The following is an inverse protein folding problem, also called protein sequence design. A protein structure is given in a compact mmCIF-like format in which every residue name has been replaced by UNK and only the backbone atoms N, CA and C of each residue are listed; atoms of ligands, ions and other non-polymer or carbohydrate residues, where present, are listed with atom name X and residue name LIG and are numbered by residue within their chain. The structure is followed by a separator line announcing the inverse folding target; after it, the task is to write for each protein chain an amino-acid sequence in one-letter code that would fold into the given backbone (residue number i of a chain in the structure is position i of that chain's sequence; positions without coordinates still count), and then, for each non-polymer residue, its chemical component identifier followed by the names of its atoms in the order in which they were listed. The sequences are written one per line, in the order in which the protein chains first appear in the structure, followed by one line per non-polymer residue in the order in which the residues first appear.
data_IF_232467984305
#
_entry.id   IF_232467984305
#
_cell.length_a   1.000
_cell.length_b   1.000
_cell.length_c   1.000
_cell.angle_alpha   90.00
_cell.angle_beta   90.00
_cell.angle_gamma   90.00
#
_symmetry.space_group_name_H-M   'P 1'
#
loop_
_entity.id
_entity.type
_entity.pdbx_description
1 polymer ?
#
# COMPACT_ATOMS: atom_id res chain seq x y z
N UNK A 1 7.94 -11.60 -9.28
CA UNK A 1 8.83 -12.66 -7.96
C UNK A 1 9.37 -13.88 -9.11
N UNK A 2 7.81 -15.16 -9.28
CA UNK A 2 8.77 -15.91 -10.47
C UNK A 2 9.32 -15.56 -11.28
N UNK A 3 8.96 -14.61 -12.57
CA UNK A 3 9.58 -13.80 -13.62
C UNK A 3 10.80 -13.58 -12.95
N UNK A 4 11.70 -13.11 -11.81
CA UNK A 4 12.39 -12.89 -11.76
C UNK A 4 13.29 -13.24 -10.82
N UNK A 5 12.93 -15.69 -10.80
CA UNK A 5 13.70 -16.35 -10.68
C UNK A 5 13.70 -16.71 -9.28
N UNK A 6 13.12 -15.62 -8.30
CA UNK A 6 13.03 -16.01 -6.66
C UNK A 6 11.78 -17.22 -6.64
N UNK A 7 12.66 -18.21 -5.68
CA UNK A 7 11.96 -18.49 -5.21
C UNK A 7 10.86 -18.64 -4.33
N UNK A 8 9.61 -19.19 -4.72
CA UNK A 8 7.88 -19.21 -4.52
C UNK A 8 7.52 -20.20 -4.35
N UNK A 9 6.54 -20.89 -3.26
CA UNK A 9 5.25 -21.77 -3.07
C UNK A 9 5.04 -21.62 -4.97
N UNK A 10 4.64 -23.12 -5.25
CA UNK A 10 3.64 -22.74 -6.26
C UNK A 10 1.83 -22.23 -6.08
N UNK A 11 1.62 -21.29 -6.82
CA UNK A 11 -0.11 -21.22 -6.54
C UNK A 11 -0.66 -20.94 -7.85
N UNK A 12 -1.76 -20.28 -7.74
CA UNK A 12 -2.83 -20.12 -8.60
C UNK A 12 -3.62 -18.89 -7.84
N UNK A 13 -3.99 -17.66 -8.80
CA UNK A 13 -4.97 -16.74 -8.30
C UNK A 13 -6.29 -17.87 -8.83
N UNK A 14 -7.38 -17.75 -7.82
CA UNK A 14 -8.78 -18.24 -8.24
C UNK A 14 -10.13 -17.15 -7.63
N UNK A 15 -10.48 -16.21 -8.45
CA UNK A 15 -11.58 -15.76 -8.91
C UNK A 15 -12.94 -15.79 -8.16
N UNK A 16 -13.24 -17.48 -8.49
CA UNK A 16 -14.38 -17.79 -7.72
C UNK A 16 -13.75 -19.32 -6.85
N UNK A 17 -15.37 -19.92 -6.07
CA UNK A 17 -14.67 -21.57 -5.07
C UNK A 17 -14.53 -22.35 -6.39
N UNK A 18 -15.49 -22.64 -7.41
CA UNK A 18 -14.70 -23.51 -8.32
C UNK A 18 -13.63 -23.34 -9.13
N UNK A 19 -12.78 -22.22 -9.02
CA UNK A 19 -11.90 -22.16 -9.53
C UNK A 19 -10.78 -22.25 -8.47
N UNK A 20 -10.81 -22.08 -7.53
CA UNK A 20 -10.16 -22.55 -5.78
C UNK A 20 -10.12 -23.93 -5.71
N UNK A 21 -11.50 -24.65 -6.07
CA UNK A 21 -11.55 -26.18 -6.10
C UNK A 21 -10.26 -26.42 -7.22
N UNK A 22 -10.64 -26.37 -8.45
CA UNK A 22 -9.62 -26.63 -9.46
C UNK A 22 -8.50 -26.32 -9.34
N UNK A 23 -7.96 -25.16 -9.14
CA UNK A 23 -6.60 -25.21 -8.70
C UNK A 23 -6.08 -26.15 -7.35
N UNK A 24 -6.73 -26.52 -6.27
CA UNK A 24 -6.04 -27.08 -5.70
C UNK A 24 -6.29 -28.78 -5.99
N UNK A 25 -6.91 -28.76 -7.04
CA UNK A 25 -7.34 -30.29 -7.59
C UNK A 25 -5.69 -30.07 -8.25
N UNK A 26 -5.13 -29.61 -8.68
CA UNK A 26 -4.31 -29.41 -10.17
C UNK A 26 -2.90 -29.05 -9.16
N UNK A 27 -2.97 -29.07 -8.30
CA UNK A 27 -1.57 -28.50 -7.44
C UNK A 27 -1.59 -30.04 -7.06
N UNK A 28 -2.04 -30.95 -6.72
CA UNK A 28 -2.14 -32.33 -6.45
C UNK A 28 -1.31 -32.41 -4.85
N UNK A 29 -1.41 -31.42 -3.95
CA UNK A 29 -1.08 -32.25 -2.79
C UNK A 29 -2.24 -32.14 -1.95
N UNK A 30 -1.73 -32.69 -0.76
CA UNK A 30 -2.54 -33.51 0.45
C UNK A 30 -3.07 -32.02 1.09
N UNK A 31 -2.09 -30.98 1.58
CA UNK A 31 -2.97 -29.91 2.13
C UNK A 31 -2.53 -28.71 1.17
N UNK A 32 -3.22 -27.51 1.15
CA UNK A 32 -2.95 -26.51 0.36
C UNK A 32 -3.25 -24.98 1.38
N UNK A 33 -2.51 -23.81 0.79
CA UNK A 33 -2.85 -22.90 1.66
C UNK A 33 -3.72 -21.64 0.64
N UNK A 34 -4.94 -22.11 0.93
CA UNK A 34 -6.19 -20.19 0.68
C UNK A 34 -5.50 -19.01 1.57
N UNK A 35 -5.03 -18.37 1.08
CA UNK A 35 -4.97 -16.58 1.18
C UNK A 35 -5.60 -15.52 0.70
N UNK A 36 -6.38 -14.95 1.28
CA UNK A 36 -7.36 -13.75 0.82
C UNK A 36 -6.24 -12.83 0.21
N UNK A 37 -6.68 -12.20 -1.21
CA UNK A 37 -5.84 -11.31 -1.42
C UNK A 37 -6.43 -10.06 -1.05
N UNK A 38 -5.82 -8.93 -0.48
CA UNK A 38 -6.23 -7.83 0.14
C UNK A 38 -5.00 -7.45 0.46
N UNK A 39 -4.87 -5.92 -0.06
CA UNK A 39 -3.75 -4.73 0.21
C UNK A 39 -3.78 -4.27 1.60
N UNK A 40 -3.76 -5.70 2.37
CA UNK A 40 -3.35 -5.11 4.06
C UNK A 40 -2.97 -6.42 4.75
N UNK A 41 -1.71 -5.72 5.56
CA UNK A 41 -1.06 -6.95 6.39
C UNK A 41 -2.13 -7.89 7.14
N UNK A 42 -1.28 -7.95 8.22
CA UNK A 42 -2.35 -9.03 9.03
C UNK A 42 -3.66 -9.71 8.83
N UNK A 43 -3.57 -10.62 7.53
CA UNK A 43 -4.74 -11.25 7.27
C UNK A 43 -4.84 -12.28 8.39
N UNK A 44 -3.58 -12.99 8.32
CA UNK A 44 -3.87 -13.99 9.21
C UNK A 44 -4.64 -13.96 10.69
N UNK A 45 -4.65 -12.83 10.92
CA UNK A 45 -5.44 -13.01 12.49
C UNK A 45 -6.74 -11.78 11.75
N UNK A 46 -7.31 -11.76 10.77
CA UNK A 46 -8.27 -10.88 10.60
C UNK A 46 -9.60 -11.91 10.45
N UNK A 47 -10.50 -11.16 10.35
CA UNK A 47 -12.39 -11.79 10.73
C UNK A 47 -12.82 -11.30 9.12
N UNK A 48 -13.19 -12.22 8.35
CA UNK A 48 -14.54 -12.08 7.62
C UNK A 48 -15.95 -11.39 8.01
N UNK A 49 -16.53 -11.02 7.12
CA UNK A 49 -18.33 -10.34 7.11
C UNK A 49 -19.11 -12.02 7.21
N UNK A 50 -18.36 -13.00 6.74
CA UNK A 50 -19.04 -14.05 6.36
C UNK A 50 -19.29 -14.97 8.13
N UNK A 51 -17.91 -14.81 9.57
CA UNK A 51 -17.91 -15.07 10.26
C UNK A 51 -16.47 -15.94 10.12
N UNK A 52 -15.96 -16.46 8.99
CA UNK A 52 -14.30 -16.95 8.81
C UNK A 52 -13.54 -15.78 9.86
N UNK A 53 -12.93 -16.66 10.66
CA UNK A 53 -11.38 -16.29 11.20
C UNK A 53 -10.32 -16.54 10.53
N UNK A 54 -9.65 -15.88 10.01
CA UNK A 54 -8.52 -15.38 9.25
C UNK A 54 -8.50 -15.85 8.04
N UNK A 55 -7.58 -14.80 7.22
CA UNK A 55 -7.20 -14.48 5.88
C UNK A 55 -6.44 -15.28 5.37
N UNK A 56 -5.71 -16.68 6.09
CA UNK A 56 -4.96 -17.69 5.58
C UNK A 56 -4.94 -18.46 6.02
N UNK A 57 -5.47 -19.49 5.18
CA UNK A 57 -5.91 -21.31 5.58
C UNK A 57 -5.37 -22.49 5.17
N UNK A 58 -5.00 -23.45 6.17
CA UNK A 58 -4.72 -24.62 5.12
C UNK A 58 -5.77 -25.35 5.20
N UNK A 59 -6.20 -25.88 4.26
CA UNK A 59 -6.99 -26.74 3.89
C UNK A 59 -6.74 -28.20 3.53
N UNK A 60 -7.45 -29.35 3.44
CA UNK A 60 -6.43 -30.78 2.90
C UNK A 60 -7.81 -31.38 1.89
N UNK A 61 -8.23 -30.78 1.33
CA UNK A 61 -8.97 -31.56 0.20
C UNK A 61 -9.69 -30.08 -1.08
N UNK A 62 -10.07 -30.16 -1.97
CA UNK A 62 -10.17 -29.46 -2.89
C UNK A 62 -12.09 -29.13 -2.51
N UNK A 63 -12.37 -29.61 -2.07
CA UNK A 63 -13.90 -29.67 -1.37
C UNK A 63 -13.74 -28.49 0.01
N UNK A 64 -12.88 -28.85 0.72
CA UNK A 64 -12.73 -27.54 1.54
C UNK A 64 -11.64 -26.64 1.21
N UNK A 65 -11.29 -26.28 0.13
CA UNK A 65 -10.73 -25.59 -0.78
C UNK A 65 -11.98 -24.43 -1.17
N UNK A 66 -12.97 -25.20 -1.70
CA UNK A 66 -14.04 -24.09 -2.50
C UNK A 66 -14.93 -24.08 -1.43
N UNK A 67 -15.35 -24.81 -0.02
CA UNK A 67 -15.93 -24.17 1.02
C UNK A 67 -15.36 -23.08 1.76
N UNK A 68 -13.97 -22.97 1.93
CA UNK A 68 -13.04 -21.32 2.65
C UNK A 68 -13.61 -20.45 1.40
N UNK A 69 -12.90 -21.10 -0.05
CA UNK A 69 -12.84 -19.27 -0.83
C UNK A 69 -14.44 -19.25 -0.91
N UNK A 70 -15.41 -19.90 -1.27
CA UNK A 70 -16.72 -19.29 -0.61
C UNK A 70 -17.04 -17.87 0.43
N UNK A 71 -16.33 -18.02 1.72
CA UNK A 71 -16.66 -17.82 2.99
C UNK A 71 -15.94 -16.33 2.27
N UNK A 72 -14.83 -16.07 1.67
CA UNK A 72 -13.91 -15.15 1.40
C UNK A 72 -14.09 -14.58 0.38
N UNK A 73 -14.53 -15.05 -1.15
CA UNK A 73 -14.79 -13.79 -2.38
C UNK A 73 -15.50 -13.23 -1.98
N UNK A 74 -16.16 -12.54 -2.57
CA UNK A 74 -16.79 -10.87 -2.21
C UNK A 74 -17.34 -10.64 -0.79
N UNK A 75 -16.57 -10.99 -0.07
CA UNK A 75 -16.71 -10.34 1.27
C UNK A 75 -15.36 -9.84 2.28
N UNK A 76 -15.99 -8.63 2.63
CA UNK A 76 -15.11 -7.97 3.41
C UNK A 76 -14.25 -8.96 4.61
N UNK A 77 -12.59 -8.33 4.21
CA UNK A 77 -11.71 -8.41 5.83
C UNK A 77 -11.44 -7.70 6.48
N UNK A 78 -12.16 -8.01 7.40
CA UNK A 78 -11.20 -6.59 8.61
C UNK A 78 -9.86 -7.24 9.24
N UNK A 79 -8.88 -6.12 9.51
CA UNK A 79 -7.80 -6.63 9.87
C UNK A 79 -7.53 -5.30 11.36
N UNK A 80 -6.40 -5.37 11.81
CA UNK A 80 -6.13 -4.51 12.62
C UNK A 80 -5.64 -3.18 11.53
N UNK A 81 -5.19 -3.46 10.43
CA UNK A 81 -4.63 -2.07 9.15
C UNK A 81 -6.00 -1.73 8.56
N UNK A 82 -6.95 -2.49 8.53
CA UNK A 82 -7.98 -1.92 7.32
C UNK A 82 -9.48 -0.73 8.81
N UNK A 83 -9.18 -1.73 9.79
CA UNK A 83 -10.30 -1.21 10.62
C UNK A 83 -11.70 -1.39 10.41
N UNK A 84 -12.89 -0.44 10.96
CA UNK A 84 -14.30 -1.35 10.26
C UNK A 84 -14.56 -1.29 9.08
N UNK A 85 -14.14 -0.24 8.63
CA UNK A 85 -14.26 -0.26 6.97
C UNK A 85 -13.67 -1.57 6.34
N UNK A 86 -13.06 -2.48 6.33
CA UNK A 86 -12.35 -3.76 6.09
C UNK A 86 -12.39 -3.56 4.62
N UNK A 87 -11.65 -4.52 3.69
CA UNK A 87 -11.32 -4.26 2.56
C UNK A 87 -11.72 -5.99 1.94
N UNK A 88 -12.97 -5.54 0.60
CA UNK A 88 -13.35 -6.65 -0.11
C UNK A 88 -12.51 -7.60 -1.03
N UNK A 89 -12.53 -8.88 -0.06
CA UNK A 89 -11.98 -10.14 -0.89
C UNK A 89 -12.38 -10.98 -2.08
N UNK A 90 -11.98 -10.00 -3.49
CA UNK A 90 -12.79 -10.59 -4.69
C UNK A 90 -11.87 -11.81 -5.22
N UNK A 91 -10.38 -12.49 -4.76
CA UNK A 91 -9.99 -12.96 -5.06
C UNK A 91 -8.96 -13.80 -3.75
N UNK A 92 -8.49 -15.41 -3.92
CA UNK A 92 -7.78 -16.06 -3.08
C UNK A 92 -6.58 -16.57 -4.35
N UNK A 93 -5.70 -16.94 -2.79
CA UNK A 93 -4.24 -17.18 -3.54
C UNK A 93 -4.50 -18.93 -3.20
N UNK A 94 -4.54 -19.62 -4.72
CA UNK A 94 -4.39 -21.07 -3.69
C UNK A 94 -2.62 -21.26 -4.28
N UNK A 95 -2.09 -21.85 -2.71
CA UNK A 95 -0.71 -22.62 -2.91
C UNK A 95 -0.29 -23.66 -2.48
N UNK A 96 0.38 -24.48 -2.96
CA UNK A 96 0.93 -25.66 -1.90
C UNK A 96 1.59 -25.49 -1.05
N UNK A 97 1.46 -26.11 0.18
CA UNK A 97 1.95 -25.74 1.59
C UNK A 97 3.07 -26.51 1.53
N UNK A 98 3.81 -25.66 2.55
CA UNK A 98 5.21 -25.78 2.99
C UNK A 98 5.38 -25.74 4.35
N UNK A 99 6.12 -26.28 4.55
CA UNK A 99 6.45 -26.76 6.24
C UNK A 99 7.96 -26.05 6.71
N UNK A 100 8.16 -25.08 7.08
CA UNK A 100 8.82 -24.30 7.71
C UNK A 100 9.32 -24.50 9.00
N UNK A 101 10.75 -25.05 8.51
CA UNK A 101 11.81 -24.86 9.68
C UNK A 101 11.75 -23.56 10.81
N UNK A 102 12.10 -22.89 9.92
CA UNK A 102 12.32 -21.54 10.26
C UNK A 102 12.01 -20.52 9.30
N UNK A 103 11.43 -18.89 10.27
CA UNK A 103 10.73 -18.10 9.62
C UNK A 103 12.01 -16.61 9.86
N UNK A 104 12.12 -16.13 8.84
CA UNK A 104 12.80 -14.63 8.78
C UNK A 104 12.39 -13.59 7.69
N UNK A 105 12.25 -12.42 8.68
CA UNK A 105 12.09 -11.56 7.92
C UNK A 105 12.90 -10.93 6.85
N UNK A 106 13.08 -10.78 5.73
CA UNK A 106 13.71 -9.60 4.82
C UNK A 106 12.91 -8.80 4.36
N UNK A 107 13.50 -7.20 3.96
CA UNK A 107 12.84 -5.89 2.94
C UNK A 107 14.27 -5.77 2.36
N UNK A 108 13.54 -4.93 1.48
CA UNK A 108 14.27 -3.95 0.86
C UNK A 108 13.95 -2.42 0.60
N UNK A 109 14.30 -1.70 1.42
CA UNK A 109 13.69 -0.13 0.91
C UNK A 109 14.43 0.89 0.59
N UNK A 110 14.51 2.06 -0.28
CA UNK A 110 15.01 3.22 0.21
C UNK A 110 14.96 3.49 0.93
N UNK A 111 16.46 4.30 1.79
CA UNK A 111 16.83 4.61 3.38
C UNK A 111 17.11 5.92 3.08
N UNK A 112 17.11 6.74 3.73
CA UNK A 112 17.50 8.95 3.74
C UNK A 112 18.64 8.79 4.48
N UNK A 113 18.54 8.20 5.43
CA UNK A 113 19.82 8.28 6.38
C UNK A 113 20.83 7.55 5.43
N UNK A 114 20.87 6.41 4.64
CA UNK A 114 21.97 5.89 3.71
C UNK A 114 22.11 6.43 2.66
N UNK A 115 20.80 7.33 2.02
CA UNK A 115 20.85 8.16 0.70
C UNK A 115 20.90 7.29 -0.67
N UNK A 116 20.36 5.48 -0.20
CA UNK A 116 20.20 4.53 -1.31
C UNK A 116 19.51 3.19 -0.66
N UNK A 117 19.38 2.39 -1.39
CA UNK A 117 18.88 0.79 -0.92
C UNK A 117 19.30 0.21 -0.05
N UNK A 118 18.80 -0.17 1.37
CA UNK A 118 19.30 -1.03 2.26
C UNK A 118 18.41 -1.94 2.44
N UNK A 119 19.36 -3.30 2.76
CA UNK A 119 18.81 -4.70 3.10
C UNK A 119 18.62 -4.29 4.66
N UNK A 120 17.01 -5.24 4.96
CA UNK A 120 16.50 -4.93 6.28
C UNK A 120 16.42 -6.43 6.29
N UNK A 121 17.08 -7.05 7.87
CA UNK A 121 16.72 -8.58 7.62
C UNK A 121 16.63 -8.65 9.44
N UNK A 122 15.45 -9.98 9.71
CA UNK A 122 15.62 -10.11 10.77
C UNK A 122 15.50 -11.75 11.45
N UNK A 123 16.02 -12.37 12.40
CA UNK A 123 15.53 -13.76 12.61
C UNK A 123 14.32 -13.98 13.41
N UNK A 124 13.58 -12.92 13.27
CA UNK A 124 12.10 -13.46 14.00
C UNK A 124 11.03 -12.72 12.55
N UNK A 125 10.86 -13.71 11.85
CA UNK A 125 9.61 -13.84 10.83
C UNK A 125 8.53 -14.30 10.92
N UNK A 126 7.60 -13.72 10.17
CA UNK A 126 6.04 -14.86 10.58
C UNK A 126 5.16 -13.42 11.22
N UNK A 127 5.82 -12.37 11.96
CA UNK A 127 5.38 -11.42 12.91
C UNK A 127 5.46 -9.94 12.17
N UNK A 128 4.56 -8.71 13.06
CA UNK A 128 5.05 -7.39 12.60
C UNK A 128 6.43 -7.13 12.88
N UNK A 129 6.88 -6.53 11.94
CA UNK A 129 8.19 -6.12 12.65
C UNK A 129 8.68 -4.55 12.68
N UNK A 130 7.25 -3.74 12.93
CA UNK A 130 7.38 -2.48 13.53
C UNK A 130 7.48 -3.33 15.39
N UNK A 131 6.50 -3.69 15.34
CA UNK A 131 6.85 -4.58 17.22
C UNK A 131 8.09 -5.38 17.48
N UNK A 132 8.97 -6.02 16.94
CA UNK A 132 10.14 -6.24 16.99
C UNK A 132 11.22 -5.50 16.93
N UNK A 133 11.14 -3.90 16.43
CA UNK A 133 11.49 -3.00 15.71
C UNK A 133 11.92 -1.94 17.75
N UNK A 134 10.68 -2.37 17.85
CA UNK A 134 10.13 -1.49 19.45
C UNK A 134 10.75 -2.31 20.93
N UNK A 135 10.44 -4.00 20.33
CA UNK A 135 11.06 -4.17 21.57
C UNK A 135 11.89 -5.16 21.71
N UNK A 136 12.86 -5.46 20.64
CA UNK A 136 13.77 -6.12 20.52
C UNK A 136 14.93 -5.00 18.70
N UNK A 137 15.44 -3.89 19.46
CA UNK A 137 15.79 -3.50 17.98
C UNK A 137 17.41 -3.90 17.23
N UNK A 138 17.76 -4.74 18.37
CA UNK A 138 19.15 -5.56 17.79
C UNK A 138 18.90 -6.77 17.23
N UNK A 139 17.51 -6.89 16.89
CA UNK A 139 16.83 -8.54 16.26
C UNK A 139 16.93 -7.76 14.98
N UNK A 140 17.17 -6.16 14.30
CA UNK A 140 16.97 -5.88 13.05
C UNK A 140 18.72 -5.30 12.54
N UNK A 141 19.00 -6.36 11.33
CA UNK A 141 19.93 -6.43 11.22
C UNK A 141 19.80 -5.47 9.44
N UNK A 142 20.74 -4.27 9.38
CA UNK A 142 20.73 -3.36 8.10
C UNK A 142 22.23 -3.71 7.46
N UNK A 143 22.06 -4.21 5.75
CA UNK A 143 23.07 -4.12 5.47
C UNK A 143 22.90 -2.89 3.64
N UNK A 144 23.49 -1.62 4.05
CA UNK A 144 23.24 -0.62 2.83
C UNK A 144 23.91 -0.87 1.76
N UNK A 145 23.75 -0.69 0.64
CA UNK A 145 23.74 -0.96 -0.69
C UNK A 145 23.87 -0.08 -1.22
N UNK A 146 25.06 0.17 -2.08
CA UNK A 146 25.59 1.25 -2.91
C UNK A 146 24.68 1.10 -4.21
N UNK A 147 24.04 2.25 -4.97
CA UNK A 147 23.02 2.08 -6.32
C UNK A 147 23.89 2.13 -7.11
N UNK A 148 24.77 2.28 -7.28
CA UNK A 148 25.97 2.53 -8.71
C UNK A 148 26.64 0.83 -8.51
N UNK A 149 27.28 0.27 -7.39
CA UNK A 149 27.82 -0.66 -7.12
C UNK A 149 26.88 -1.96 -7.41
N UNK A 150 25.88 -1.90 -7.28
CA UNK A 150 24.53 -2.98 -6.97
C UNK A 150 25.19 -3.64 -5.60
N UNK A 151 24.19 -4.78 -5.66
CA UNK A 151 24.35 -5.62 -4.28
C UNK A 151 25.14 -6.72 -4.75
N UNK A 152 26.50 -7.25 -3.80
CA UNK A 152 27.50 -8.22 -4.05
C UNK A 152 27.22 -9.04 -3.14
N UNK A 153 27.21 -10.28 -3.78
CA UNK A 153 27.00 -11.66 -3.47
C UNK A 153 27.23 -11.52 -1.80
N UNK A 154 28.59 -11.34 -1.50
CA UNK A 154 29.25 -11.28 -0.78
C UNK A 154 28.43 -10.51 0.92
N UNK A 155 27.89 -9.29 0.28
CA UNK A 155 26.75 -8.27 1.32
C UNK A 155 25.63 -9.55 1.27
N UNK A 156 24.97 -10.06 0.61
CA UNK A 156 23.82 -11.20 0.70
C UNK A 156 24.19 -12.13 1.79
N UNK A 157 25.24 -12.79 1.43
CA UNK A 157 25.86 -14.04 2.54
C UNK A 157 26.46 -13.40 3.71
N UNK A 158 26.43 -12.28 3.91
CA UNK A 158 27.01 -11.82 5.20
C UNK A 158 25.51 -11.32 6.30
N UNK A 159 24.43 -10.48 5.43
CA UNK A 159 22.99 -10.29 6.05
C UNK A 159 22.23 -11.72 5.91
N UNK A 160 22.26 -12.70 5.32
CA UNK A 160 22.03 -13.88 5.16
C UNK A 160 22.21 -14.73 7.12
N UNK A 161 23.92 -14.51 6.85
CA UNK A 161 24.43 -15.36 8.40
C UNK A 161 24.08 -14.19 9.47
N UNK A 162 23.62 -13.16 9.66
CA UNK A 162 23.70 -12.51 10.36
C UNK A 162 22.46 -12.40 10.76
N UNK A 163 21.27 -13.00 9.95
CA UNK A 163 19.88 -13.24 10.18
C UNK A 163 19.68 -14.75 10.66
N UNK A 164 20.90 -15.30 11.05
CA UNK A 164 20.43 -16.83 11.32
C UNK A 164 20.21 -17.77 10.42
N UNK A 165 20.91 -17.76 8.90
CA UNK A 165 20.24 -18.58 8.34
C UNK A 165 21.51 -20.03 8.48
N UNK A 166 20.92 -21.16 8.64
CA UNK A 166 22.60 -22.30 8.73
C UNK A 166 23.34 -22.14 7.76
N UNK A 167 24.35 -22.94 7.37
CA UNK A 167 25.40 -22.31 6.67
C UNK A 167 25.10 -23.26 5.33
N UNK A 168 24.09 -24.63 5.41
CA UNK A 168 23.51 -25.61 3.95
C UNK A 168 22.97 -24.86 3.42
N UNK A 169 22.41 -23.55 4.10
CA UNK A 169 21.05 -23.04 2.99
C UNK A 169 21.62 -21.68 3.12
N UNK A 170 22.70 -21.11 3.51
CA UNK A 170 23.07 -19.58 3.55
C UNK A 170 23.20 -18.87 2.23
N UNK A 171 23.86 -19.75 1.04
CA UNK A 171 24.11 -18.97 -0.20
C UNK A 171 22.02 -18.98 -0.90
N UNK A 172 21.69 -19.87 -0.56
CA UNK A 172 20.57 -20.09 -1.34
C UNK A 172 19.60 -19.03 -0.61
N UNK A 173 19.63 -18.58 0.53
CA UNK A 173 18.87 -17.11 1.15
C UNK A 173 20.04 -15.95 0.33
N UNK A 174 21.03 -15.83 0.20
CA UNK A 174 21.62 -14.67 -0.55
C UNK A 174 21.13 -14.52 -1.92
N UNK A 175 21.14 -15.86 -2.29
CA UNK A 175 20.91 -15.76 -4.03
C UNK A 175 19.25 -15.07 -4.19
N UNK A 176 18.18 -15.61 -3.17
CA UNK A 176 17.34 -15.00 -3.79
C UNK A 176 17.27 -13.38 -3.28
N UNK A 177 18.03 -12.87 -2.33
CA UNK A 177 18.15 -11.66 -1.76
C UNK A 177 18.53 -10.56 -3.26
N UNK A 178 19.78 -11.18 -3.40
CA UNK A 178 19.92 -10.77 -4.85
C UNK A 178 19.32 -10.56 -6.19
N UNK A 179 18.23 -12.04 -6.51
CA UNK A 179 17.65 -11.56 -6.88
C UNK A 179 16.40 -10.51 -6.70
N UNK A 180 15.78 -10.56 -5.51
CA UNK A 180 14.82 -9.37 -4.85
C UNK A 180 15.70 -7.96 -4.72
N UNK A 181 16.76 -7.73 -4.79
CA UNK A 181 17.09 -6.93 -4.88
C UNK A 181 17.31 -5.92 -6.64
N UNK A 182 17.47 -6.94 -7.97
CA UNK A 182 17.79 -6.93 -8.90
C UNK A 182 15.90 -6.16 -8.78
N UNK A 183 15.22 -7.36 -9.05
CA UNK A 183 13.83 -7.31 -8.88
C UNK A 183 13.39 -5.37 -7.94
N UNK A 184 13.82 -5.23 -7.19
CA UNK A 184 13.47 -3.93 -6.55
C UNK A 184 13.83 -2.63 -7.66
N UNK A 185 14.83 -2.78 -8.30
CA UNK A 185 15.63 -1.47 -9.21
C UNK A 185 14.76 -1.66 -10.45
N UNK A 186 14.36 -3.28 -10.66
CA UNK A 186 13.75 -3.02 -12.37
C UNK A 186 12.51 -2.21 -12.47
N UNK A 187 11.70 -2.62 -11.59
CA UNK A 187 10.52 -2.48 -11.19
C UNK A 187 10.05 -1.33 -10.29
N UNK A 188 10.80 -0.13 -10.30
CA UNK A 188 11.11 1.05 -9.55
C UNK A 188 10.27 0.74 -8.07
N UNK A 189 10.37 -0.37 -7.25
CA UNK A 189 10.12 -0.57 -6.04
C UNK A 189 10.67 0.40 -5.27
N UNK A 190 9.60 0.78 -3.99
CA UNK A 190 10.30 2.10 -3.13
C UNK A 190 10.45 0.60 -1.99
N UNK A 191 9.64 -0.46 -1.98
CA UNK A 191 9.67 -1.24 -0.44
C UNK A 191 9.43 -2.86 -1.35
N UNK A 192 10.25 -3.77 -1.20
CA UNK A 192 10.15 -5.10 -1.19
C UNK A 192 9.98 -5.98 0.08
N UNK A 193 9.48 -6.42 0.57
CA UNK A 193 8.88 -7.10 2.09
C UNK A 193 8.76 -8.43 1.30
N UNK A 194 9.00 -9.57 2.43
CA UNK A 194 9.18 -10.98 2.34
C UNK A 194 9.09 -11.30 3.72
N UNK A 195 7.72 -11.40 4.35
CA UNK A 195 7.77 -11.68 5.38
C UNK A 195 6.46 -13.23 5.40
N UNK A 196 6.50 -14.47 5.64
CA UNK A 196 8.24 -15.03 5.91
C UNK A 196 9.17 -15.59 4.77
N UNK A 197 10.26 -15.24 4.95
CA UNK A 197 11.14 -15.85 3.98
C UNK A 197 11.79 -17.36 4.72
N UNK A 198 11.61 -18.43 4.35
CA UNK A 198 11.69 -19.41 5.18
C UNK A 198 12.58 -20.60 4.59
N UNK A 199 13.19 -21.18 5.79
CA UNK A 199 13.89 -22.52 5.75
C UNK A 199 12.97 -23.71 5.34
N UNK A 200 12.50 -23.97 4.57
CA UNK A 200 11.86 -25.57 4.25
C UNK A 200 12.23 -26.77 5.09
N UNK A 201 11.52 -27.75 4.94
CA UNK A 201 11.85 -28.95 5.61
C UNK A 201 12.97 -29.72 4.94
N UNK A 202 12.85 -29.33 3.35
CA UNK A 202 13.54 -29.88 2.33
C UNK A 202 14.68 -29.53 2.16
N UNK A 203 14.89 -28.11 3.16
CA UNK A 203 16.28 -27.63 2.77
C UNK A 203 16.09 -26.94 1.86
N UNK A 204 15.18 -25.93 1.55
CA UNK A 204 15.23 -25.35 0.00
C UNK A 204 14.58 -23.49 1.11
N UNK A 205 15.07 -22.59 0.16
CA UNK A 205 14.65 -21.29 1.18
C UNK A 205 13.62 -20.87 0.28
N UNK A 206 12.22 -20.32 0.96
CA UNK A 206 11.42 -19.71 -0.18
C UNK A 206 10.84 -18.20 0.32
N UNK A 207 10.44 -17.62 -0.54
CA UNK A 207 9.74 -16.41 -0.06
C UNK A 207 8.53 -16.64 -0.05
N UNK A 208 7.51 -16.95 1.06
CA UNK A 208 6.67 -17.12 1.40
C UNK A 208 5.02 -16.58 0.99
N UNK A 209 5.19 -15.13 1.39
CA UNK A 209 4.24 -13.87 1.06
C UNK A 209 5.53 -12.80 1.06
N UNK A 210 4.85 -11.62 0.12
CA UNK A 210 5.49 -10.57 -0.50
C UNK A 210 4.36 -9.29 -0.59
N UNK A 211 5.35 -8.48 -0.11
CA UNK A 211 4.28 -7.06 -0.32
C UNK A 211 5.34 -6.23 -1.00
N UNK A 212 4.85 -5.51 -2.01
CA UNK A 212 5.89 -4.55 -3.25
C UNK A 212 5.11 -3.48 -3.00
N UNK A 213 5.93 -2.44 -2.63
CA UNK A 213 5.71 -0.53 -3.07
C UNK A 213 6.45 -0.56 -3.83
N UNK A 214 5.50 0.31 -4.96
CA UNK A 214 5.87 0.65 -6.23
C UNK A 214 6.45 2.43 -6.16
N UNK A 215 6.96 3.16 -6.95
CA UNK A 215 7.28 4.24 -7.28
C UNK A 215 6.10 4.98 -7.91
N UNK A 216 5.09 5.81 -7.31
CA UNK A 216 4.35 6.57 -8.15
C UNK A 216 4.74 7.22 -9.15
N UNK A 217 6.21 7.82 -8.83
CA UNK A 217 6.77 8.71 -9.68
C UNK A 217 7.38 7.90 -11.38
N UNK A 218 7.53 6.92 -10.85
CA UNK A 218 7.80 5.56 -12.21
C UNK A 218 6.91 5.32 -13.35
N UNK A 219 5.71 5.57 -12.83
CA UNK A 219 4.24 4.85 -13.91
C UNK A 219 4.41 5.18 -15.36
N UNK A 220 4.86 6.23 -15.65
CA UNK A 220 5.66 6.35 -17.28
C UNK A 220 6.28 5.59 -18.02
N UNK A 221 7.25 4.71 -16.91
CA UNK A 221 7.59 3.92 -17.42
C UNK A 221 7.99 2.25 -16.76
N UNK A 222 6.80 2.00 -15.90
CA UNK A 222 5.96 0.98 -15.44
C UNK A 222 4.63 0.58 -16.00
N UNK A 223 4.58 1.13 -16.87
CA UNK A 223 2.57 0.42 -17.04
C UNK A 223 2.09 -0.73 -16.87
N UNK A 224 3.09 -1.68 -17.50
CA UNK A 224 2.41 -3.09 -16.88
C UNK A 224 2.04 -3.39 -15.66
N UNK A 225 2.92 -2.43 -14.78
CA UNK A 225 2.91 -2.93 -12.75
C UNK A 225 1.58 -2.10 -12.69
N UNK A 226 1.29 -0.65 -13.11
CA UNK A 226 0.16 0.06 -13.15
C UNK A 226 -1.10 -0.29 -13.63
N UNK A 227 -0.91 -0.83 -14.64
CA UNK A 227 -2.12 -1.82 -15.11
C UNK A 227 -2.60 -3.03 -14.44
N UNK A 228 -1.71 -2.93 -13.14
CA UNK A 228 -2.30 -4.15 -12.25
C UNK A 228 -3.26 -3.44 -11.17
N UNK A 229 -3.23 -2.10 -11.31
CA UNK A 229 -3.61 -1.46 -9.95
C UNK A 229 -4.95 -1.68 -9.51
N UNK A 230 -4.95 -2.57 -8.25
CA UNK A 230 -6.61 -3.02 -8.05
C UNK A 230 -7.37 -1.66 -7.50
N UNK A 231 -8.32 -1.11 -7.98
CA UNK A 231 -8.89 -0.11 -7.67
C UNK A 231 -10.17 -0.40 -6.31
N UNK A 232 -10.31 -1.72 -6.30
CA UNK A 232 -11.16 -2.11 -5.54
C UNK A 232 -10.74 -2.14 -4.03
N UNK A 233 -9.43 -2.03 -4.08
CA UNK A 233 -8.72 -2.29 -2.74
C UNK A 233 -8.55 -0.64 -2.12
N UNK A 234 -8.92 0.30 -3.12
CA UNK A 234 -8.76 1.91 -2.36
C UNK A 234 -9.83 2.50 -1.97
N UNK A 235 -9.74 3.68 -1.73
CA UNK A 235 -11.13 4.73 -1.47
C UNK A 235 -11.34 5.18 -2.92
N UNK A 236 -12.83 4.89 -3.27
CA UNK A 236 -13.21 5.50 -4.33
C UNK A 236 -12.99 7.36 -4.71
N UNK A 237 -12.63 7.59 -4.04
CA UNK A 237 -12.24 9.09 -3.63
C UNK A 237 -10.65 9.37 -4.59
N UNK A 238 -10.11 8.71 -4.19
CA UNK A 238 -8.56 8.11 -4.39
C UNK A 238 -8.55 8.42 -5.59
N UNK A 239 -9.58 7.15 -6.03
CA UNK A 239 -9.67 7.06 -7.84
C UNK A 239 -9.70 8.20 -8.35
N UNK A 240 -10.80 8.99 -8.09
CA UNK A 240 -11.23 9.81 -8.48
C UNK A 240 -9.66 11.74 -8.67
N UNK A 241 -9.55 11.63 -7.72
CA UNK A 241 -8.68 12.39 -7.12
C UNK A 241 -7.67 12.07 -8.35
N UNK A 242 -7.40 10.80 -8.42
CA UNK A 242 -5.85 10.81 -9.50
C UNK A 242 -6.07 10.72 -10.96
N UNK A 243 -7.53 10.53 -11.14
CA UNK A 243 -7.65 11.27 -12.61
C UNK A 243 -7.91 12.13 -12.82
N UNK A 244 -7.75 13.58 -11.23
CA UNK A 244 -7.82 15.12 -11.96
C UNK A 244 -6.74 15.57 -11.74
N UNK A 245 -5.99 14.46 -11.54
CA UNK A 245 -4.08 14.57 -10.58
C UNK A 245 -4.22 15.96 -9.84
N UNK A 246 -4.57 15.21 -8.37
CA UNK A 246 -5.22 15.84 -7.50
C UNK A 246 -4.92 14.96 -6.23
N UNK A 247 -3.88 15.41 -5.33
CA UNK A 247 -3.10 14.72 -4.03
C UNK A 247 -4.36 14.73 -3.11
N UNK A 248 -4.99 13.97 -3.17
CA UNK A 248 -6.32 13.64 -1.88
C UNK A 248 -6.19 12.21 -0.81
N UNK A 249 -6.42 12.85 0.22
CA UNK A 249 -5.93 12.19 1.37
C UNK A 249 -7.60 12.06 2.25
N UNK A 250 -8.85 11.26 2.65
CA UNK A 250 -9.71 11.29 2.68
C UNK A 250 -9.43 11.15 5.04
N UNK A 251 -10.25 11.78 5.31
CA UNK A 251 -9.67 12.08 6.94
C UNK A 251 -11.00 11.93 7.71
N UNK A 252 -11.05 11.75 9.17
CA UNK A 252 -12.47 11.21 9.59
C UNK A 252 -12.99 13.06 10.11
N UNK A 253 -12.30 14.20 9.89
CA UNK A 253 -13.13 14.87 10.47
C UNK A 253 -14.43 15.97 9.39
N UNK A 254 -14.79 17.04 9.78
CA UNK A 254 -15.66 17.78 9.12
C UNK A 254 -15.70 18.88 8.53
N UNK A 255 -14.20 19.48 8.04
CA UNK A 255 -14.44 20.48 7.46
C UNK A 255 -12.93 20.03 6.50
N UNK A 256 -13.64 20.38 5.34
CA UNK A 256 -12.72 19.96 4.02
C UNK A 256 -12.03 21.26 4.08
N UNK A 257 -10.45 20.78 3.42
CA UNK A 257 -9.52 21.64 2.91
C UNK A 257 -9.31 21.65 1.41
N UNK A 258 -9.17 23.04 0.87
CA UNK A 258 -8.76 22.95 -0.18
C UNK A 258 -7.23 23.80 -0.90
N UNK A 259 -6.29 23.49 -0.87
CA UNK A 259 -5.64 23.71 -1.19
C UNK A 259 -4.60 24.17 -1.92
N UNK A 260 -2.95 25.31 -2.37
CA UNK A 260 -2.35 24.59 -3.36
C UNK A 260 -0.73 24.30 -2.70
N UNK A 261 -0.01 23.49 -2.77
CA UNK A 261 1.07 23.17 -2.18
C UNK A 261 1.22 22.42 -0.71
N UNK A 262 1.83 21.03 -0.99
CA UNK A 262 1.18 20.12 -0.07
C UNK A 262 1.69 20.42 1.03
N UNK A 263 2.78 21.33 1.74
CA UNK A 263 3.32 21.78 2.62
C UNK A 263 2.11 22.77 3.52
N UNK A 264 1.49 23.63 2.77
CA UNK A 264 0.49 24.53 2.97
C UNK A 264 -0.72 24.02 3.44
N UNK A 265 -0.97 22.67 2.64
CA UNK A 265 -2.59 21.73 3.01
C UNK A 265 -2.03 21.44 4.14
N UNK A 266 -1.12 20.47 4.72
CA UNK A 266 -0.30 20.13 5.90
C UNK A 266 -0.62 21.30 7.36
N UNK A 267 0.09 22.33 7.00
CA UNK A 267 0.10 23.18 7.61
C UNK A 267 -1.61 24.32 7.95
N UNK A 268 -2.90 23.88 6.72
CA UNK A 268 -4.04 24.37 6.59
C UNK A 268 -4.60 23.58 7.98
N UNK A 269 -4.54 22.09 7.75
CA UNK A 269 -5.01 21.08 8.41
C UNK A 269 -4.43 21.31 10.05
N UNK A 270 -3.50 21.61 9.86
CA UNK A 270 -2.95 21.38 11.61
C UNK A 270 -3.72 23.10 12.22
N UNK A 271 -3.66 24.25 11.52
CA UNK A 271 -4.31 25.00 11.94
C UNK A 271 -6.01 24.84 12.10
N UNK A 272 -6.22 24.40 11.39
CA UNK A 272 -8.25 23.88 11.97
C UNK A 272 -8.20 23.22 13.03
N UNK A 273 -7.12 22.17 12.87
CA UNK A 273 -7.07 21.22 14.46
C UNK A 273 -6.75 22.31 15.29
N UNK A 274 -5.22 23.16 15.31
CA UNK A 274 -5.18 24.46 16.92
C UNK A 274 -5.93 25.22 17.28
N UNK A 275 -7.31 25.09 16.25
CA UNK A 275 -8.37 25.90 16.58
C UNK A 275 -9.58 25.21 16.46
N UNK A 276 -9.35 23.83 17.16
CA UNK A 276 -10.19 23.31 17.58
C UNK A 276 -11.29 22.58 16.71
N UNK A 277 -11.26 22.24 15.87
CA UNK A 277 -11.77 21.86 14.40
C UNK A 277 -11.64 20.83 14.34
N UNK A 278 -11.94 19.82 12.91
CA UNK A 278 -11.17 18.69 12.96
C UNK A 278 -11.35 18.50 10.78
N UNK A 279 -10.03 18.50 10.81
CA UNK A 279 -9.93 18.49 9.17
C UNK A 279 -10.37 16.64 8.24
N UNK A 280 -11.20 17.04 7.55
CA UNK A 280 -11.63 16.03 6.84
C UNK A 280 -11.17 15.79 5.94
N UNK A 281 -10.16 16.38 5.07
CA UNK A 281 -9.30 15.62 4.36
C UNK A 281 -7.68 16.65 4.10
N UNK A 282 -6.90 15.29 3.76
CA UNK A 282 -5.84 16.55 2.77
C UNK A 282 -6.20 16.69 1.33
N UNK A 283 -6.27 17.86 0.82
CA UNK A 283 -6.10 17.86 -0.97
C UNK A 283 -5.28 18.73 -0.98
N UNK A 284 -4.41 18.76 -2.14
CA UNK A 284 -3.37 19.71 -2.77
C UNK A 284 -3.64 19.61 -4.37
N UNK A 285 -4.19 21.31 -5.02
CA UNK A 285 -4.34 20.76 -6.45
C UNK A 285 -3.11 21.14 -7.15
N UNK A 286 -2.13 21.28 -6.45
CA UNK A 286 -0.66 21.94 -6.94
C UNK A 286 -0.39 23.29 -7.26
N UNK A 287 0.53 24.14 -7.58
CA UNK A 287 0.83 25.15 -7.75
C UNK A 287 0.43 26.08 -9.10
N UNK A 288 0.06 25.24 -9.95
CA UNK A 288 -0.73 26.14 -10.82
C UNK A 288 -2.25 25.18 -11.54
N UNK A 289 -2.94 25.10 -10.10
CA UNK A 289 -4.24 24.89 -10.28
C UNK A 289 -5.25 25.06 -11.57
N UNK A 290 -5.94 24.13 -11.84
CA UNK A 290 -7.11 24.99 -13.14
C UNK A 290 -8.42 25.12 -12.70
N UNK A 291 -8.98 25.99 -13.20
CA UNK A 291 -10.11 26.00 -13.05
C UNK A 291 -10.79 24.51 -12.32
N UNK A 292 -10.61 23.48 -14.21
CA UNK A 292 -11.07 21.97 -14.01
C UNK A 292 -11.22 21.46 -12.59
N UNK A 293 -9.40 21.76 -12.15
CA UNK A 293 -9.35 20.92 -10.99
C UNK A 293 -9.52 21.51 -9.18
N UNK A 294 -9.92 22.70 -9.70
CA UNK A 294 -10.49 23.49 -8.53
C UNK A 294 -12.33 22.84 -8.63
N UNK A 295 -12.81 22.13 -9.37
CA UNK A 295 -14.60 21.84 -9.69
C UNK A 295 -14.16 20.48 -9.21
N UNK A 296 -12.70 19.86 -9.68
CA UNK A 296 -12.84 18.32 -8.94
C UNK A 296 -12.86 18.17 -7.81
N UNK A 297 -11.68 19.12 -7.03
CA UNK A 297 -11.25 19.37 -5.66
C UNK A 297 -13.10 19.54 -4.94
N UNK A 298 -14.06 20.36 -5.02
CA UNK A 298 -14.95 20.24 -4.79
C UNK A 298 -16.00 19.19 -4.97
N UNK A 299 -16.24 18.33 -6.02
CA UNK A 299 -16.94 17.13 -6.08
C UNK A 299 -16.30 16.53 -4.70
N UNK A 300 -14.97 16.00 -4.79
CA UNK A 300 -14.29 15.67 -4.13
C UNK A 300 -14.77 15.47 -2.21
N UNK A 301 -14.36 16.85 -2.35
CA UNK A 301 -14.71 17.31 -1.26
C UNK A 301 -16.54 16.78 -0.35
N UNK A 302 -17.05 17.54 -1.37
CA UNK A 302 -18.78 17.68 -1.31
C UNK A 302 -19.38 16.12 -1.01
N UNK A 303 -18.89 15.37 -1.95
CA UNK A 303 -19.00 13.54 -1.62
C UNK A 303 -18.92 13.26 -0.51
N UNK A 304 -18.35 13.81 0.69
CA UNK A 304 -17.89 13.21 1.32
C UNK A 304 -19.21 13.84 2.91
N UNK A 305 -20.44 13.13 3.13
CA UNK A 305 -21.76 13.58 3.86
C UNK A 305 -21.00 14.18 5.26
N UNK A 306 -19.77 14.06 5.90
CA UNK A 306 -19.01 14.04 7.05
C UNK A 306 -18.86 15.93 6.75
N UNK A 307 -18.66 16.53 5.67
CA UNK A 307 -17.75 17.01 5.53
C UNK A 307 -19.25 19.13 5.69
N UNK A 308 -19.23 19.41 6.86
CA UNK A 308 -20.04 21.00 7.11
C UNK A 308 -19.07 22.20 6.58
N UNK A 309 -18.41 22.26 6.60
CA UNK A 309 -18.02 23.03 5.88
C UNK A 309 -16.64 23.40 5.02
N UNK A 310 -16.44 23.98 4.11
CA UNK A 310 -14.50 24.43 3.51
C UNK A 310 -13.86 25.26 3.80
N UNK A 311 -13.15 24.80 4.04
CA UNK A 311 -11.91 26.14 4.24
C UNK A 311 -11.12 25.97 2.61
N UNK A 312 -11.17 26.92 1.81
CA UNK A 312 -9.82 27.10 0.47
C UNK A 312 -9.00 27.85 1.15
N UNK A 313 -7.78 27.59 1.04
CA UNK A 313 -6.25 28.15 1.36
C UNK A 313 -5.46 28.29 0.08
N UNK A 314 -5.68 29.23 -0.42
CA UNK A 314 -5.13 29.36 -2.20
C UNK A 314 -3.98 30.68 -1.72
N UNK A 315 -2.82 30.31 -2.09
CA UNK A 315 -1.40 31.21 -2.44
C UNK A 315 -1.02 31.30 -3.69
N UNK A 316 -1.77 32.29 -4.15
CA UNK A 316 -1.59 32.70 -5.79
C UNK A 316 -0.11 32.97 -6.41
N UNK A 317 0.63 31.85 -6.28
CA UNK A 317 2.10 32.40 -6.29
C UNK A 317 2.36 33.30 -8.22
N UNK A 318 2.12 32.00 -9.08
CA UNK A 318 1.43 32.44 -10.35
C UNK A 318 0.57 32.87 -10.74
N UNK A 319 -0.78 32.32 -10.09
CA UNK A 319 -2.11 32.45 -10.89
C UNK A 319 -2.71 33.92 -10.14
N UNK A 320 -3.62 34.19 -10.88
CA UNK A 320 -3.79 35.41 -10.54
C UNK A 320 -5.59 34.89 -9.36
N UNK A 321 -5.46 35.85 -8.04
CA UNK A 321 -6.79 35.58 -7.54
C UNK A 321 -8.26 36.22 -8.17
N UNK A 322 -8.06 36.81 -9.11
CA UNK A 322 -9.47 36.85 -9.44
C UNK A 322 -10.08 36.26 -10.08
N UNK A 323 -9.08 35.02 -11.03
CA UNK A 323 -9.46 33.90 -12.05
C UNK A 323 -9.57 32.76 -10.71
N UNK A 324 -8.84 32.56 -10.10
CA UNK A 324 -9.24 31.89 -9.27
C UNK A 324 -11.15 31.73 -7.98
N UNK A 325 -10.79 33.17 -7.85
CA UNK A 325 -12.16 33.61 -6.80
C UNK A 325 -13.40 33.11 -7.99
N UNK A 326 -13.18 33.57 -9.36
CA UNK A 326 -14.46 33.37 -10.50
C UNK A 326 -14.49 31.03 -10.48
N UNK A 327 -13.23 31.01 -10.58
CA UNK A 327 -13.65 29.65 -10.97
C UNK A 327 -14.49 28.55 -9.23
N UNK A 328 -13.90 29.39 -8.36
CA UNK A 328 -14.63 28.68 -6.76
C UNK A 328 -16.15 28.70 -7.17
N UNK A 329 -16.50 30.21 -7.46
CA UNK A 329 -18.07 30.83 -7.51
C UNK A 329 -18.76 30.08 -8.34
N UNK A 330 -17.80 29.68 -9.38
CA UNK A 330 -18.49 28.89 -10.77
C UNK A 330 -18.75 27.49 -10.29
N UNK A 331 -17.84 26.69 -10.14
CA UNK A 331 -17.56 25.30 -8.73
C UNK A 331 -19.09 25.44 -8.27
N UNK A 332 -18.86 26.19 -7.13
CA UNK A 332 -20.25 26.30 -5.88
C UNK A 332 -21.49 26.53 -6.15
N UNK A 333 -22.03 27.40 -7.38
CA UNK A 333 -23.09 27.40 -7.78
C UNK A 333 -23.22 25.65 -9.25
N UNK A 334 -22.54 25.50 -9.89
CA UNK A 334 -22.64 24.38 -10.98
C UNK A 334 -22.94 23.19 -10.08
N UNK A 335 -21.98 23.10 -8.62
CA UNK A 335 -22.10 21.59 -7.79
C UNK A 335 -23.40 22.26 -6.78
N UNK A 336 -24.17 23.26 -7.06
CA UNK A 336 -25.37 23.46 -6.24
C UNK A 336 -24.69 23.72 -4.09
N UNK A 337 -23.28 24.04 -3.89
CA UNK A 337 -22.73 23.66 -3.00
C UNK A 337 -23.70 24.29 -1.92
N UNK A 338 -24.16 23.66 -0.36
CA UNK A 338 -24.69 24.47 0.24
C UNK A 338 -24.30 24.87 1.66
N UNK A 339 -23.05 24.35 2.19
CA UNK A 339 -21.89 23.94 2.94
C UNK A 339 -21.46 25.21 3.04
N UNK A 340 -21.15 26.00 4.34
CA UNK A 340 -19.95 27.29 4.35
C UNK A 340 -18.64 27.09 3.56
N UNK A 341 -18.46 28.16 2.81
CA UNK A 341 -16.99 28.58 2.50
C UNK A 341 -16.48 29.56 2.93
N UNK A 342 -15.29 28.97 3.34
CA UNK A 342 -14.27 29.86 3.97
C UNK A 342 -12.95 30.14 3.01
N UNK A 343 -13.12 31.26 2.37
CA UNK A 343 -12.06 31.71 1.45
C UNK A 343 -10.75 32.61 1.65
N UNK A 344 -9.68 32.27 1.57
CA UNK A 344 -8.38 32.81 2.17
C UNK A 344 -7.53 32.57 0.27
N UNK A 345 -7.52 34.10 -0.10
CA UNK A 345 -6.64 34.25 -1.43
C UNK A 345 -5.73 35.10 -1.01
N UNK A 346 -4.73 35.08 -1.48
CA UNK A 346 -3.41 36.10 -1.15
C UNK A 346 -2.56 36.17 -2.48
N UNK A 347 -2.00 36.86 -3.05
CA UNK A 347 -1.17 36.80 -4.47
C UNK A 347 -2.02 38.43 -5.26
N UNK A 348 -1.61 38.14 -6.77
CA UNK A 348 -1.87 38.92 -7.42
C UNK A 348 -3.31 39.22 -7.88
N UNK A 349 -3.75 40.55 -7.75
CA UNK A 349 -5.18 40.97 -7.64
C UNK A 349 -5.98 40.51 -6.87
N UNK A 350 -5.72 40.25 -5.86
CA UNK A 350 -6.43 39.70 -4.83
C UNK A 350 -7.80 40.72 -4.06
N UNK A 351 -7.49 41.73 -3.99
CA UNK A 351 -8.34 42.71 -4.07
C UNK A 351 -9.55 42.70 -4.82
N UNK A 352 -9.28 42.77 -6.53
CA UNK A 352 -10.10 42.22 -7.25
C UNK A 352 -10.63 40.77 -7.14
N UNK A 353 -10.35 40.38 -6.21
CA UNK A 353 -11.26 39.04 -6.16
C UNK A 353 -11.80 38.75 -4.90
N UNK A 354 -11.76 39.87 -4.23
CA UNK A 354 -12.92 39.74 -2.60
C UNK A 354 -14.03 40.59 -2.78
#
# INVERSE_FOLDING_TARGET
LQEAGVAIPKGHVAKSPDEAFAIAKKLGSKDVVIKAQVLAGGRGKGTFESGLKGGVKIVFSPEEAKAVSSQMIGKKLFTKQTGEKGRICNQVLVCERRYPRREYYFAITMERSFQGPVLIGSSQGGVNIEDVAAESPDAIVKEPIDIIEGIKKEQAVRLAQKMGFPSSVVDSAAENMVKLYNLFLKYDATMVEINPMVEDSDGAVLCMDAKINFDSNSAYRQKKIFDLQDWTQEDERDKDAAKADINYIGLDGTIGCLVNGAGLAMATMDIIKLHGGTPANFLDVGGGATVHQVTEAFKLITSDKKVLAILVNIFGGIMRCDVIAQGIVMAVKDLEIKIPIVVRLQGTRVDDAK
#
